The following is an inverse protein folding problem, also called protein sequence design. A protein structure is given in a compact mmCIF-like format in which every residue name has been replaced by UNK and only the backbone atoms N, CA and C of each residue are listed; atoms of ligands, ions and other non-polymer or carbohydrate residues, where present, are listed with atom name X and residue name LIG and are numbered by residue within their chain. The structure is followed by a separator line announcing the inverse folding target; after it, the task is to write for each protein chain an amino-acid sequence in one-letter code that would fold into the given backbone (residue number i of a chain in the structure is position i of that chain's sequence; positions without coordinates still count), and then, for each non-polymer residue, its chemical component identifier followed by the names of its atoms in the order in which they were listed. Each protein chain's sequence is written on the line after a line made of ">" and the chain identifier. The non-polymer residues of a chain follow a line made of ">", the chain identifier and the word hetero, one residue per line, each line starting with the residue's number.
data_IF_320980716656
#
_entry.id   IF_320980716656
#
_cell.length_a   1.000
_cell.length_b   1.000
_cell.length_c   1.000
_cell.angle_alpha   90.00
_cell.angle_beta   90.00
_cell.angle_gamma   90.00
#
_symmetry.space_group_name_H-M   'P 1'
#
loop_
_entity.id
_entity.type
_entity.pdbx_description
1 polymer ?
#
# COMPACT_ATOMS: atom_id res chain seq x y z
N UNK A 1 15.08 0.29 20.13
CA UNK A 1 13.80 0.58 19.48
C UNK A 1 14.02 0.04 17.87
N UNK A 2 13.05 -0.46 17.30
CA UNK A 2 13.09 -0.77 15.94
C UNK A 2 12.65 0.46 14.96
N UNK A 3 13.69 0.81 14.37
CA UNK A 3 13.25 2.15 13.34
C UNK A 3 12.14 1.11 12.17
N UNK A 4 11.64 1.24 11.03
CA UNK A 4 11.17 1.23 10.32
C UNK A 4 11.58 2.18 9.07
N UNK A 5 12.02 1.80 7.95
CA UNK A 5 12.16 2.70 6.39
C UNK A 5 10.58 2.89 6.21
N UNK A 6 10.30 4.02 5.79
CA UNK A 6 8.77 4.08 5.16
C UNK A 6 8.51 5.10 4.33
N UNK A 7 7.68 4.84 3.55
CA UNK A 7 7.41 5.98 2.55
C UNK A 7 6.51 6.43 2.32
N UNK A 8 7.05 7.97 2.24
CA UNK A 8 6.57 9.06 2.26
C UNK A 8 6.82 10.13 1.47
N UNK A 9 5.68 10.62 0.50
CA UNK A 9 5.86 11.59 -0.37
C UNK A 9 7.06 11.43 -1.58
N UNK A 10 7.09 9.85 -1.91
CA UNK A 10 8.14 9.64 -3.08
C UNK A 10 9.30 9.19 -1.95
N UNK A 11 9.91 9.89 -0.72
CA UNK A 11 10.96 9.73 -0.13
C UNK A 11 10.87 8.42 0.97
N UNK A 12 12.36 7.72 1.31
CA UNK A 12 12.41 6.93 2.20
C UNK A 12 12.78 7.89 3.73
N UNK A 13 11.96 7.85 4.71
CA UNK A 13 12.31 8.91 5.70
C UNK A 13 12.20 6.88 6.70
N UNK A 14 12.81 7.05 8.27
CA UNK A 14 13.22 6.84 9.33
C UNK A 14 11.74 7.00 10.11
N UNK A 15 10.95 6.10 10.93
CA UNK A 15 10.13 6.09 11.53
C UNK A 15 10.09 5.18 12.89
N UNK A 16 9.76 5.44 13.91
CA UNK A 16 9.36 4.54 14.78
C UNK A 16 7.76 3.54 14.65
N UNK A 17 7.32 4.23 13.90
CA UNK A 17 5.96 3.13 13.21
C UNK A 17 6.06 2.93 11.63
N UNK A 18 5.43 1.39 11.42
CA UNK A 18 5.68 1.48 9.48
C UNK A 18 4.88 1.79 8.69
N UNK A 19 4.07 3.29 9.37
CA UNK A 19 3.20 3.71 9.00
C UNK A 19 1.80 2.92 9.16
N UNK A 20 0.97 3.58 7.80
CA UNK A 20 -0.83 2.61 7.83
C UNK A 20 -1.06 1.41 6.84
N UNK A 21 -0.11 1.77 5.86
CA UNK A 21 0.46 0.35 4.85
C UNK A 21 1.27 0.13 4.48
N UNK A 22 1.53 -1.90 4.27
CA UNK A 22 2.52 -2.31 4.03
C UNK A 22 2.63 -2.88 2.43
N UNK A 23 3.44 -2.93 1.54
CA UNK A 23 3.09 -3.96 0.23
C UNK A 23 4.32 -4.63 -0.04
N UNK A 24 4.29 -5.50 -0.98
CA UNK A 24 5.09 -5.94 -2.27
C UNK A 24 5.46 -5.65 -3.23
N UNK A 25 6.88 -5.44 -2.94
CA UNK A 25 7.54 -4.88 -4.20
C UNK A 25 7.06 -5.32 -5.36
N UNK A 26 7.18 -6.61 -5.12
CA UNK A 26 7.23 -7.24 -6.88
C UNK A 26 6.00 -6.91 -7.53
N UNK A 27 5.13 -7.25 -6.60
CA UNK A 27 3.77 -7.51 -7.52
C UNK A 27 2.98 -6.07 -7.47
N UNK A 28 3.46 -5.48 -6.79
CA UNK A 28 3.06 -3.86 -7.16
C UNK A 28 1.49 -3.69 -5.56
N UNK A 29 2.06 -4.66 -4.49
CA UNK A 29 0.39 -5.08 -4.29
C UNK A 29 0.33 -4.15 -2.56
N UNK A 30 -0.43 -3.25 -2.26
CA UNK A 30 -0.05 -2.40 -0.83
C UNK A 30 -1.25 -3.14 0.19
N UNK A 31 -1.09 -3.74 1.33
CA UNK A 31 -2.41 -3.62 2.12
C UNK A 31 -2.62 -3.36 3.57
N UNK A 32 -3.28 -3.95 4.42
CA UNK A 32 -2.82 -3.36 6.13
C UNK A 32 -1.80 -4.28 6.19
N UNK A 33 -1.61 -3.65 7.61
CA UNK A 33 -0.18 -4.48 8.23
C UNK A 33 -0.03 -5.76 9.05
N UNK A 34 -1.37 -5.97 9.23
CA UNK A 34 -1.24 -7.60 9.31
C UNK A 34 -2.36 -8.24 8.84
N UNK A 35 -2.15 -8.13 7.33
CA UNK A 35 -3.06 -9.16 6.38
C UNK A 35 -1.99 -10.13 6.14
N UNK A 36 -2.77 -11.24 6.15
CA UNK A 36 -2.18 -12.56 6.04
C UNK A 36 -1.09 -12.92 5.54
N UNK A 37 -1.53 -12.71 4.15
CA UNK A 37 -0.68 -12.51 2.84
C UNK A 37 0.22 -12.08 2.64
N UNK A 38 0.51 -10.63 3.19
CA UNK A 38 1.43 -9.94 3.50
C UNK A 38 2.81 -10.60 4.51
N UNK A 39 1.83 -10.94 5.73
CA UNK A 39 2.72 -11.11 6.91
C UNK A 39 3.71 -12.53 6.53
N UNK A 40 3.31 -13.18 5.48
CA UNK A 40 4.15 -14.44 4.52
C UNK A 40 5.43 -14.13 3.93
N UNK A 41 4.88 -12.99 3.37
CA UNK A 41 6.17 -11.85 2.45
C UNK A 41 7.65 -11.84 3.07
N UNK A 42 8.73 -12.81 2.44
CA UNK A 42 9.88 -12.27 2.71
C UNK A 42 10.15 -10.32 3.31
N UNK A 43 11.22 -10.29 4.06
CA UNK A 43 10.83 -8.48 4.52
C UNK A 43 11.71 -8.21 3.39
N UNK A 44 12.50 -8.43 2.42
CA UNK A 44 13.72 -7.83 1.42
C UNK A 44 12.41 -7.11 0.26
N UNK A 45 11.37 -7.77 -0.11
CA UNK A 45 9.83 -7.59 -0.74
C UNK A 45 9.02 -6.76 0.41
N UNK A 46 9.21 -6.44 1.45
CA UNK A 46 8.32 -5.26 2.09
C UNK A 46 8.52 -3.94 2.00
N UNK A 47 7.53 -3.20 1.33
CA UNK A 47 7.59 -1.62 1.42
C UNK A 47 6.92 -1.25 2.74
N UNK A 48 7.19 -0.30 3.05
CA UNK A 48 5.99 0.30 4.18
C UNK A 48 5.84 2.09 3.91
N UNK A 49 3.97 2.15 3.81
CA UNK A 49 3.87 3.52 3.47
C UNK A 49 3.47 4.34 4.37
N UNK A 50 2.92 5.24 4.94
CA UNK A 50 2.91 6.41 5.48
C UNK A 50 1.16 6.43 5.22
N UNK A 51 1.45 6.82 3.90
CA UNK A 51 -0.56 6.79 3.89
C UNK A 51 -1.20 5.95 2.67
N UNK A 52 -2.43 6.28 2.48
CA UNK A 52 -2.82 5.20 1.16
C UNK A 52 -2.46 5.85 0.01
N UNK A 53 -2.40 7.14 -0.30
CA UNK A 53 -1.49 8.22 -1.15
C UNK A 53 -0.35 7.73 -1.66
N UNK A 54 0.40 7.70 -0.32
CA UNK A 54 1.77 7.06 -0.87
C UNK A 54 2.13 5.74 -1.54
N UNK A 55 0.97 5.02 -1.26
CA UNK A 55 1.14 3.55 -2.03
C UNK A 55 0.67 3.83 -3.51
N UNK A 56 0.10 4.74 -3.40
CA UNK A 56 -0.98 4.50 -4.98
C UNK A 56 -0.10 5.56 -6.05
N UNK A 57 0.64 6.93 -5.77
CA UNK A 57 1.47 6.79 -6.25
C UNK A 57 2.41 6.51 -6.31
N UNK A 58 3.71 5.90 -5.82
CA UNK A 58 4.14 4.54 -6.50
C UNK A 58 3.86 3.49 -6.70
N UNK A 59 2.25 3.64 -7.45
CA UNK A 59 2.36 2.40 -8.60
C UNK A 59 1.20 1.23 -8.19
N UNK A 60 1.03 1.17 -6.54
CA UNK A 60 0.85 -0.04 -5.81
C UNK A 60 -0.69 -0.27 -5.94
N UNK A 61 -1.37 -1.12 -6.36
CA UNK A 61 -2.86 -1.35 -6.15
C UNK A 61 -3.17 -2.54 -4.67
N UNK A 62 -4.53 -1.99 -4.72
CA UNK A 62 -5.00 -2.79 -2.76
C UNK A 62 -4.90 -4.21 -3.09
N UNK A 63 -4.70 -5.16 -1.96
CA UNK A 63 -4.64 -6.16 -2.03
C UNK A 63 -6.04 -6.84 -1.89
N UNK A 64 -6.68 -7.46 -2.80
CA UNK A 64 -7.34 -8.02 -2.93
C UNK A 64 -8.07 -9.16 -1.41
N UNK A 65 -7.19 -9.73 -1.19
CA UNK A 65 -7.41 -10.60 0.36
C UNK A 65 -7.90 -9.82 1.38
N UNK A 66 -7.34 -8.49 1.81
CA UNK A 66 -8.04 -7.98 2.95
C UNK A 66 -8.36 -6.50 3.03
N UNK A 67 -8.96 -6.37 1.47
CA UNK A 67 -9.57 -5.29 1.05
C UNK A 67 -9.15 -3.87 1.80
N UNK A 68 -7.85 -3.73 1.76
CA UNK A 68 -7.94 -2.48 2.81
C UNK A 68 -8.01 -0.69 2.59
N UNK A 69 -8.77 -1.08 1.18
CA UNK A 69 -9.84 0.43 1.47
C UNK A 69 -11.41 0.53 0.90
N UNK A 70 -12.37 1.25 0.90
CA UNK A 70 -13.25 1.36 0.65
C UNK A 70 -13.68 2.58 -0.59
N UNK A 71 -15.10 2.50 -0.82
CA UNK A 71 -15.66 3.56 -2.16
C UNK A 71 -14.87 4.95 -1.91
N UNK A 72 -15.08 5.25 -0.54
CA UNK A 72 -15.06 6.66 0.18
C UNK A 72 -13.48 6.60 -0.34
N UNK A 73 -12.52 6.13 0.54
CA UNK A 73 -11.45 5.97 0.06
C UNK A 73 -10.83 6.35 -1.71
N UNK A 74 -11.54 4.84 -2.06
CA UNK A 74 -11.44 5.55 -3.71
C UNK A 74 -11.35 6.81 -3.95
N UNK A 75 -12.91 7.00 -3.48
CA UNK A 75 -13.09 8.62 -4.31
C UNK A 75 -12.10 9.53 -4.26
N UNK A 76 -11.82 9.51 -2.73
CA UNK A 76 -10.32 10.20 -2.44
C UNK A 76 -9.18 10.32 -3.01
N UNK A 77 -8.49 9.47 -4.33
CA UNK A 77 -7.53 8.67 -4.34
C UNK A 77 -7.94 8.95 -6.32
N UNK A 78 -9.01 8.23 -6.57
CA UNK A 78 -9.22 7.74 -8.29
C UNK A 78 -8.58 8.90 -9.26
N UNK A 79 -8.24 10.42 -8.53
CA UNK A 79 -7.13 11.42 -9.31
C UNK A 79 -5.72 11.06 -9.71
N UNK A 80 -5.10 10.07 -9.01
CA UNK A 80 -4.25 9.38 -8.56
C UNK A 80 -3.94 7.95 -9.74
N UNK A 81 -4.99 7.59 -10.16
CA UNK A 81 -4.89 6.32 -10.72
C UNK A 81 -5.58 6.03 -12.04
N UNK A 82 -5.48 5.20 -12.93
CA UNK A 82 -6.60 5.36 -14.30
C UNK A 82 -7.41 4.13 -13.71
N UNK A 83 -7.74 3.76 -12.91
CA UNK A 83 -9.14 2.95 -13.01
C UNK A 83 -10.29 4.04 -12.81
N UNK A 84 -11.44 3.56 -13.04
CA UNK A 84 -12.86 4.59 -12.79
C UNK A 84 -13.15 3.96 -11.71
N UNK A 85 -13.39 2.16 -11.02
CA UNK A 85 -13.71 1.84 -10.54
C UNK A 85 -12.88 1.11 -9.26
N UNK A 86 -13.65 1.23 -7.76
CA UNK A 86 -12.80 0.84 -7.37
C UNK A 86 -12.35 -0.83 -7.32
N UNK A 87 -13.40 -1.51 -7.77
CA UNK A 87 -13.52 -3.38 -8.84
C UNK A 87 -12.33 -3.61 -9.75
N UNK A 88 -12.38 -2.28 -10.72
CA UNK A 88 -11.48 -1.88 -11.45
C UNK A 88 -9.96 -2.13 -10.73
N UNK A 89 -9.75 -1.40 -9.67
CA UNK A 89 -8.29 -0.91 -9.13
C UNK A 89 -8.20 -2.04 -8.28
N UNK A 90 -8.98 -3.24 -7.67
CA UNK A 90 -8.82 -4.33 -6.96
C UNK A 90 -8.03 -5.41 -8.00
N UNK A 91 -8.57 -5.35 -9.10
CA UNK A 91 -8.37 -6.42 -10.21
C UNK A 91 -7.00 -5.89 -11.23
N UNK A 92 -6.42 -4.95 -11.01
CA UNK A 92 -5.05 -4.58 -11.84
C UNK A 92 -4.00 -5.27 -11.35
N UNK A 93 -3.22 -6.00 -12.73
CA UNK A 93 -2.22 -6.80 -12.55
C UNK A 93 -0.94 -5.96 -13.09
#
# INVERSE_FOLDING_TARGET
>A
MKLYKVLKNGEIMESPVPGQYAGYKRGKIFGRLGCKSGMRMKKENRVFFHTLEDAVREGYHPCMNCRPIDEKDFENIKHLVPEKTLEEFYHRK
#
